data_IF_891106770020
#
_entry.id   IF_891106770020
#
_cell.length_a   1.000
_cell.length_b   1.000
_cell.length_c   1.000
_cell.angle_alpha   90.00
_cell.angle_beta   90.00
_cell.angle_gamma   90.00
#
_symmetry.space_group_name_H-M   'P 1'
#
loop_
_entity.id
_entity.type
_entity.pdbx_description
1 polymer ?
#
# COMPACT_ATOMS: atom_id res chain seq x y z
N UNK A 1 16.02 4.45 -13.08
CA UNK A 1 15.49 3.86 -12.58
C UNK A 1 15.12 3.43 -10.75
N UNK A 2 14.21 3.68 -10.01
CA UNK A 2 14.35 3.58 -8.71
C UNK A 2 15.00 2.01 -8.37
N UNK A 3 16.39 1.63 -7.54
CA UNK A 3 15.90 0.08 -7.07
C UNK A 3 15.92 0.31 -5.43
N UNK A 4 15.14 1.23 -5.00
CA UNK A 4 14.96 0.98 -3.50
C UNK A 4 13.86 1.98 -3.13
N UNK A 5 13.14 2.04 -2.28
CA UNK A 5 11.75 2.38 -1.95
C UNK A 5 12.37 3.56 -1.61
N UNK A 6 12.83 4.18 -1.32
CA UNK A 6 13.75 5.79 -0.85
C UNK A 6 13.92 6.39 -2.38
N UNK A 7 14.71 5.87 -3.53
CA UNK A 7 14.90 6.16 -4.09
C UNK A 7 13.00 6.53 -4.78
N UNK A 8 12.70 5.73 -5.44
CA UNK A 8 11.31 5.90 -5.57
C UNK A 8 10.06 6.93 -5.15
N UNK A 9 10.52 6.88 -4.05
CA UNK A 9 9.65 8.27 -3.16
C UNK A 9 10.63 9.47 -3.25
N UNK A 10 11.87 9.67 -4.02
CA UNK A 10 12.57 10.51 -4.21
C UNK A 10 11.98 11.24 -5.79
N UNK A 11 11.17 10.55 -6.22
CA UNK A 11 11.12 10.74 -7.46
C UNK A 11 9.71 11.88 -7.57
N UNK A 12 8.93 11.29 -6.41
CA UNK A 12 7.28 11.61 -6.18
C UNK A 12 7.10 13.12 -6.20
N UNK A 13 6.13 13.24 -6.68
CA UNK A 13 5.63 14.62 -5.98
C UNK A 13 5.35 15.21 -4.50
N UNK A 14 5.88 16.11 -4.01
CA UNK A 14 5.60 16.08 -2.50
C UNK A 14 4.61 15.48 -2.04
N UNK A 15 3.45 15.88 -2.40
CA UNK A 15 1.81 15.83 -1.77
C UNK A 15 2.01 13.96 -2.18
N UNK A 16 2.26 13.56 -2.81
CA UNK A 16 2.79 12.00 -3.28
C UNK A 16 4.00 11.15 -2.03
N UNK A 17 4.64 11.68 -2.54
CA UNK A 17 5.61 11.04 -1.48
C UNK A 17 5.61 11.24 0.33
N UNK A 18 4.88 12.41 0.60
CA UNK A 18 4.39 12.33 1.64
C UNK A 18 3.67 11.31 2.39
N UNK A 19 2.34 11.07 1.43
CA UNK A 19 1.24 9.99 1.33
C UNK A 19 1.84 8.53 1.52
N UNK A 20 2.71 8.54 0.54
CA UNK A 20 3.30 7.22 0.32
C UNK A 20 4.30 6.90 1.77
N UNK A 21 5.24 8.01 1.95
CA UNK A 21 5.89 7.65 3.16
C UNK A 21 5.07 7.53 4.46
N UNK A 22 3.93 8.54 4.48
CA UNK A 22 3.15 7.22 5.91
C UNK A 22 2.70 6.01 5.75
N UNK A 23 2.06 5.91 4.58
CA UNK A 23 1.58 4.73 4.30
C UNK A 23 2.75 3.73 4.82
N UNK A 24 3.74 3.56 4.05
CA UNK A 24 5.23 2.46 4.48
C UNK A 24 5.27 2.76 6.00
N UNK A 25 5.05 3.66 6.71
CA UNK A 25 5.27 3.94 8.03
C UNK A 25 3.60 2.51 8.48
N UNK A 26 3.03 3.34 8.36
CA UNK A 26 2.04 2.33 8.84
C UNK A 26 1.97 0.57 8.53
N UNK A 27 2.55 0.49 7.55
CA UNK A 27 2.59 -0.69 7.33
C UNK A 27 3.96 -1.87 7.98
N UNK A 28 4.74 -0.93 8.17
CA UNK A 28 5.71 -1.35 8.80
C UNK A 28 5.46 -1.80 10.68
N UNK A 29 4.71 -0.53 10.90
CA UNK A 29 3.77 -0.32 12.01
C UNK A 29 2.97 -2.33 12.49
N UNK A 30 2.35 -2.30 11.54
CA UNK A 30 1.45 -3.29 11.48
C UNK A 30 1.99 -4.33 11.28
N UNK A 31 3.20 -4.32 10.79
CA UNK A 31 3.73 -5.47 10.40
C UNK A 31 5.42 -5.67 10.63
N UNK A 32 5.63 -5.33 11.60
CA UNK A 32 7.08 -5.04 12.25
C UNK A 32 8.14 -5.99 11.98
N UNK A 33 7.82 -7.10 11.05
CA UNK A 33 8.96 -7.93 10.89
C UNK A 33 8.83 -7.89 9.03
N UNK A 34 7.90 -7.12 8.71
CA UNK A 34 8.04 -6.94 6.70
C UNK A 34 9.28 -6.28 6.38
N UNK A 35 9.76 -6.74 5.19
CA UNK A 35 10.82 -5.86 4.28
C UNK A 35 9.84 -5.25 3.34
N UNK A 36 10.78 -4.73 2.55
CA UNK A 36 10.76 -3.77 1.31
C UNK A 36 11.55 -3.90 -0.01
N UNK A 37 11.13 -4.01 -1.16
CA UNK A 37 11.88 -3.96 -2.26
C UNK A 37 11.05 -3.10 -2.94
N UNK A 38 11.90 -3.23 -4.66
CA UNK A 38 11.16 -2.52 -5.77
C UNK A 38 11.13 -3.80 -6.30
N UNK A 39 9.68 -3.56 -6.95
CA UNK A 39 9.76 -5.20 -8.09
C UNK A 39 8.62 -4.50 -8.91
N UNK A 40 8.83 -4.48 -10.35
CA UNK A 40 8.11 -3.78 -11.13
C UNK A 40 7.94 -3.24 -11.37
N UNK A 41 9.25 -1.99 -10.68
CA UNK A 41 9.05 -1.06 -10.63
C UNK A 41 8.75 0.04 -9.39
N UNK A 42 7.87 -0.75 -8.73
CA UNK A 42 7.25 -0.08 -7.49
C UNK A 42 7.65 -0.92 -6.32
N UNK A 43 7.25 -0.09 -5.08
CA UNK A 43 7.45 -0.42 -3.74
C UNK A 43 6.45 -1.61 -3.14
N UNK A 44 7.28 -2.61 -2.82
CA UNK A 44 6.48 -4.02 -2.35
C UNK A 44 6.84 -4.38 -1.18
N UNK A 45 6.45 -4.46 -0.47
CA UNK A 45 6.33 -5.29 0.81
C UNK A 45 6.23 -6.31 0.62
N UNK A 46 7.20 -7.10 1.96
CA UNK A 46 7.16 -8.35 2.11
C UNK A 46 7.45 -9.20 3.09
N UNK A 47 6.57 -10.44 3.65
CA UNK A 47 7.26 -11.19 4.70
C UNK A 47 7.60 -13.13 4.45
N UNK A 48 8.75 -12.93 4.72
CA UNK A 48 9.68 -14.20 5.04
C UNK A 48 10.02 -14.16 3.27
N UNK A 49 10.05 -13.05 2.58
CA UNK A 49 10.56 -13.58 1.07
C UNK A 49 9.74 -13.08 0.46
N UNK A 50 8.17 -13.16 0.91
CA UNK A 50 7.27 -13.08 -0.13
C UNK A 50 6.30 -11.58 0.25
N UNK A 51 6.06 -11.36 -1.53
CA UNK A 51 5.23 -10.29 -1.26
C UNK A 51 3.71 -10.14 -0.41
N UNK A 52 3.37 -9.14 -0.20
CA UNK A 52 1.90 -9.03 0.20
C UNK A 52 1.66 -7.31 -0.21
N UNK A 53 1.75 -6.56 -0.49
CA UNK A 53 1.70 -5.57 -0.53
C UNK A 53 2.48 -4.41 -1.89
N UNK A 54 1.53 -4.07 -3.13
CA UNK A 54 2.10 -3.55 -3.93
C UNK A 54 1.86 -1.98 -3.53
N UNK A 55 2.58 -1.28 -3.56
CA UNK A 55 2.45 0.29 -3.51
C UNK A 55 1.93 1.15 -4.83
N UNK A 56 2.10 2.37 -5.26
CA UNK A 56 2.47 2.94 -6.54
C UNK A 56 2.17 4.01 -6.21
N UNK A 57 2.49 5.71 -6.79
CA UNK A 57 2.50 6.78 -6.99
C UNK A 57 1.85 6.78 -7.99
N UNK A 58 0.75 8.06 -8.18
CA UNK A 58 0.40 8.19 -9.38
C UNK A 58 0.38 9.76 -9.37
N UNK A 59 0.28 10.74 -10.39
CA UNK A 59 -0.29 12.01 -10.50
C UNK A 59 -0.97 12.85 -9.45
N UNK A 60 -2.44 11.81 -9.52
CA UNK A 60 -3.20 12.42 -8.41
C UNK A 60 -3.99 11.12 -7.53
N UNK A 61 -3.44 10.06 -7.49
CA UNK A 61 -3.95 9.42 -6.64
C UNK A 61 -2.86 8.38 -6.05
N UNK A 62 -2.91 7.68 -5.40
CA UNK A 62 -2.12 6.43 -4.73
C UNK A 62 -2.94 5.23 -5.14
N UNK A 63 -1.77 4.25 -5.00
CA UNK A 63 -2.34 2.74 -5.52
C UNK A 63 -2.18 1.73 -4.56
N UNK A 64 -3.04 0.61 -4.16
CA UNK A 64 -2.31 -0.31 -3.28
C UNK A 64 -3.21 -1.61 -4.10
N UNK A 65 -2.33 -2.96 -3.99
CA UNK A 65 -2.66 -4.35 -4.31
C UNK A 65 -1.95 -5.17 -4.11
N UNK A 66 -2.13 -6.61 -4.21
CA UNK A 66 -3.70 -6.59 -3.99
C UNK A 66 -4.69 -6.97 -2.99
N UNK A 67 -5.58 -6.45 -3.20
CA UNK A 67 -7.01 -6.50 -2.10
C UNK A 67 -6.85 -8.00 -1.73
N UNK A 68 -7.08 -8.23 -0.28
CA UNK A 68 -6.88 -9.75 0.35
C UNK A 68 -8.03 -9.99 0.45
N UNK A 69 -8.38 -10.97 1.05
CA UNK A 69 -9.91 -11.58 1.50
C UNK A 69 -10.11 -10.78 2.81
N UNK A 70 -11.07 -10.04 2.97
CA UNK A 70 -11.71 -9.58 3.85
C UNK A 70 -13.17 -10.34 3.87
N UNK A 71 -13.60 -9.97 5.56
CA UNK A 71 -14.48 -9.82 6.18
C UNK A 71 -15.45 -8.82 5.84
N UNK A 72 -16.81 -9.07 5.66
CA UNK A 72 -17.86 -8.32 5.48
C UNK A 72 -17.93 -6.50 5.65
N UNK A 73 -17.44 -6.23 6.74
CA UNK A 73 -17.22 -5.14 7.30
C UNK A 73 -15.96 -4.47 6.79
N UNK A 74 -15.20 -4.73 7.33
CA UNK A 74 -14.13 -4.00 5.79
C UNK A 74 -13.91 -4.17 4.56
N UNK A 75 -14.85 -5.51 3.93
CA UNK A 75 -15.23 -5.33 2.26
C UNK A 75 -15.84 -3.75 2.12
N UNK A 76 -16.72 -3.79 3.43
CA UNK A 76 -18.03 -2.44 2.81
C UNK A 76 -16.93 -1.30 2.92
N UNK A 77 -16.10 -1.57 4.03
CA UNK A 77 -15.31 -0.01 4.45
C UNK A 77 -13.97 0.31 3.10
N UNK A 78 -13.40 -1.14 2.30
CA UNK A 78 -12.78 -0.52 1.62
C UNK A 78 -13.61 -0.64 -0.20
N UNK A 79 -15.02 -0.59 -0.01
CA UNK A 79 -15.33 -0.79 -1.54
C UNK A 79 -15.59 1.02 -2.50
N UNK A 80 -15.88 2.44 -1.72
CA UNK A 80 -15.36 3.02 -2.03
C UNK A 80 -14.36 3.77 -2.56
N UNK A 81 -13.43 2.66 -2.78
CA UNK A 81 -11.79 2.92 -2.95
C UNK A 81 -11.69 2.00 -4.00
N UNK A 82 -12.48 0.84 -4.54
CA UNK A 82 -11.88 0.15 -5.09
C UNK A 82 -12.06 0.74 -6.90
N UNK A 83 -10.47 0.24 -7.16
CA UNK A 83 -11.00 0.53 -8.98
C UNK A 83 -10.86 -0.65 -10.17
N UNK A 84 -10.83 -1.42 -9.24
CA UNK A 84 -11.03 -2.98 -10.49
C UNK A 84 -11.16 -4.17 -9.37
N UNK A 85 -10.82 -5.36 -9.74
CA UNK A 85 -11.24 -6.22 -9.27
C UNK A 85 -10.37 -6.44 -7.77
N UNK A 86 -8.62 -5.94 -8.26
CA UNK A 86 -7.90 -6.13 -6.97
C UNK A 86 -6.94 -5.25 -6.59
N UNK A 87 -7.36 -4.16 -6.82
CA UNK A 87 -6.91 -2.64 -6.80
C UNK A 87 -7.47 -1.52 -5.84
N UNK A 88 -7.14 -0.73 -5.22
CA UNK A 88 -7.63 0.19 -4.40
C UNK A 88 -6.75 1.39 -5.03
N UNK A 89 -7.82 2.34 -5.22
CA UNK A 89 -7.48 4.17 -5.75
C UNK A 89 -7.63 4.72 -4.34
N UNK A 90 -6.66 5.67 -4.32
CA UNK A 90 -7.15 6.74 -3.18
C UNK A 90 -6.72 7.89 -3.70
N UNK A 91 -7.77 8.74 -3.80
CA UNK A 91 -7.29 9.83 -4.22
C UNK A 91 -7.10 11.21 -3.32
N UNK A 92 -5.97 11.75 -4.15
CA UNK A 92 -5.07 12.75 -3.22
C UNK A 92 -5.83 13.97 -2.80
N UNK A 93 -7.13 14.60 -3.52
CA UNK A 93 -8.21 15.27 -2.88
C UNK A 93 -8.74 15.14 -2.12
N UNK A 94 -8.36 13.96 -1.14
CA UNK A 94 -10.06 13.25 -0.33
C UNK A 94 -8.70 13.34 0.88
N UNK A 95 -9.35 12.88 2.34
CA UNK A 95 -8.40 12.64 3.33
C UNK A 95 -8.15 11.20 2.98
N UNK A 96 -6.64 10.38 2.89
CA UNK A 96 -6.43 9.26 3.02
C UNK A 96 -6.96 8.63 4.41
N UNK A 97 -7.36 7.33 3.93
CA UNK A 97 -7.80 6.39 5.12
C UNK A 97 -6.46 5.45 5.36
N UNK A 98 -5.64 6.28 6.17
CA UNK A 98 -4.19 5.63 6.90
C UNK A 98 -4.67 4.23 7.79
N UNK A 99 -5.93 4.38 8.63
CA UNK A 99 -6.23 3.46 9.59
C UNK A 99 -6.44 2.21 8.78
N UNK A 100 -7.35 2.58 8.19
CA UNK A 100 -8.14 1.38 7.22
C UNK A 100 -7.03 0.70 6.33
N UNK A 101 -6.47 1.36 5.65
CA UNK A 101 -4.86 0.97 4.91
C UNK A 101 -3.79 0.01 5.79
N UNK A 102 -3.37 0.34 7.10
CA UNK A 102 -2.86 -0.14 8.14
C UNK A 102 -3.87 -1.74 8.82
N UNK A 103 -4.84 -1.78 8.51
CA UNK A 103 -5.86 -2.90 9.06
C UNK A 103 -5.58 -3.82 7.81
N UNK A 104 -5.42 -3.07 6.23
CA UNK A 104 -5.45 -4.00 5.41
C UNK A 104 -4.58 -4.87 4.92
N UNK A 105 -2.78 -4.26 5.34
CA UNK A 105 -1.83 -4.62 5.46
C UNK A 105 -1.90 -5.88 6.44
N UNK A 106 -2.39 -5.31 7.85
CA UNK A 106 -2.35 -6.81 8.75
C UNK A 106 -2.97 -7.92 8.25
N UNK A 107 -4.18 -7.63 7.31
CA UNK A 107 -5.13 -8.94 6.85
C UNK A 107 -3.75 -9.42 5.71
N UNK A 108 -3.54 -8.35 4.67
CA UNK A 108 -2.38 -9.01 3.49
C UNK A 108 -1.22 -9.84 4.42
N UNK A 109 -0.69 -9.54 5.14
CA UNK A 109 0.38 -10.08 5.58
C UNK A 109 0.19 -11.30 6.14
N UNK A 110 -0.92 -11.97 6.96
CA UNK A 110 -1.52 -12.61 7.71
C UNK A 110 -1.63 -13.77 6.73
N UNK A 111 -2.67 -13.47 5.50
CA UNK A 111 -2.73 -14.27 4.65
C UNK A 111 -1.37 -14.62 3.33
N UNK A 112 -0.19 -14.33 3.74
CA UNK A 112 0.54 -14.39 2.68
C UNK A 112 1.89 -15.71 3.46
N UNK A 113 1.35 -16.06 4.91
CA UNK A 113 1.94 -17.03 5.05
C UNK A 113 1.05 -18.62 4.87
#
# INVERSE_FOLDING_TARGET
>A
MADTVDEYLATMPDQVREILTEIRRRVHRAVPESGEKISYGIPTFTLDGRYFIYLAGWKRHVSMYPIPDVEPELAAAIEPYRASKGTLKFPLRQPIPYDLIERLATVAAAQRG
#
